data_IF_629968404633
#
_entry.id   IF_629968404633
#
_cell.length_a   1.000
_cell.length_b   1.000
_cell.length_c   1.000
_cell.angle_alpha   90.00
_cell.angle_beta   90.00
_cell.angle_gamma   90.00
#
_symmetry.space_group_name_H-M   'P 1'
#
loop_
_entity.id
_entity.type
_entity.pdbx_description
1 polymer ?
#
# COMPACT_ATOMS: atom_id res chain seq x y z
N UNK A 1 17.83 -5.53 -27.74
CA UNK A 1 19.28 -4.53 -27.24
C UNK A 1 18.66 -3.44 -25.95
N UNK A 2 17.45 -3.01 -26.15
CA UNK A 2 16.91 -2.23 -24.89
C UNK A 2 16.78 -2.51 -23.68
N UNK A 3 15.99 -3.76 -24.06
CA UNK A 3 15.87 -4.40 -22.56
C UNK A 3 17.07 -5.03 -21.59
N UNK A 4 18.11 -5.25 -22.89
CA UNK A 4 19.50 -5.92 -21.67
C UNK A 4 19.79 -4.47 -21.51
N UNK A 5 20.05 -3.48 -21.94
CA UNK A 5 20.53 -2.10 -21.97
C UNK A 5 19.78 -1.80 -20.35
N UNK A 6 18.60 -1.92 -20.00
CA UNK A 6 17.64 -1.68 -19.20
C UNK A 6 17.55 -2.06 -17.92
N UNK A 7 17.83 -3.88 -18.19
CA UNK A 7 18.94 -4.61 -16.84
C UNK A 7 20.06 -4.48 -16.62
N UNK A 8 21.02 -3.88 -17.59
CA UNK A 8 22.56 -3.35 -17.02
C UNK A 8 22.38 -2.42 -16.08
N UNK A 9 21.60 -1.01 -16.64
CA UNK A 9 21.16 0.22 -15.84
C UNK A 9 20.51 -0.10 -14.47
N UNK A 10 19.91 -1.32 -14.82
CA UNK A 10 18.87 -1.38 -13.33
C UNK A 10 19.94 -2.42 -12.22
N UNK A 11 20.71 -2.87 -12.49
CA UNK A 11 21.53 -4.28 -11.80
C UNK A 11 23.16 -3.44 -11.52
N UNK A 12 22.99 -2.16 -12.09
CA UNK A 12 23.84 -1.01 -11.32
C UNK A 12 23.51 0.07 -10.17
N UNK A 13 23.70 -0.66 -8.65
CA UNK A 13 23.64 0.51 -7.55
C UNK A 13 23.46 1.82 -7.53
N UNK A 14 24.24 2.34 -8.29
CA UNK A 14 24.38 4.09 -8.71
C UNK A 14 23.29 4.04 -9.79
N UNK A 15 22.64 3.69 -10.40
CA UNK A 15 21.37 3.88 -11.01
C UNK A 15 20.35 4.18 -10.13
N UNK A 16 20.11 3.58 -9.21
CA UNK A 16 19.10 3.78 -8.32
C UNK A 16 19.65 5.02 -7.23
N UNK A 17 20.52 4.81 -7.14
CA UNK A 17 20.98 6.39 -6.40
C UNK A 17 19.94 7.87 -7.05
N UNK A 18 19.99 7.66 -8.50
CA UNK A 18 19.36 9.35 -9.19
C UNK A 18 17.94 8.88 -9.22
N UNK A 19 17.31 7.58 -9.22
CA UNK A 19 15.78 7.40 -9.31
C UNK A 19 15.35 7.08 -8.09
N UNK A 20 15.48 7.23 -6.55
CA UNK A 20 14.95 6.76 -5.56
C UNK A 20 15.10 8.23 -5.13
N UNK A 21 13.60 8.75 -4.77
CA UNK A 21 13.26 10.30 -4.93
C UNK A 21 12.75 9.93 -2.95
N UNK A 22 13.31 9.97 -1.98
CA UNK A 22 13.29 9.37 -0.69
C UNK A 22 13.47 10.66 0.24
N UNK A 23 14.32 11.64 -0.16
CA UNK A 23 14.51 12.87 1.07
C UNK A 23 13.38 13.58 0.68
N UNK A 24 13.03 14.17 1.75
CA UNK A 24 11.69 15.15 1.80
C UNK A 24 12.05 16.54 1.49
N UNK A 25 11.59 17.56 0.77
CA UNK A 25 12.25 19.33 0.73
C UNK A 25 12.04 20.03 1.56
N UNK A 26 13.53 20.19 1.52
CA UNK A 26 14.13 21.24 2.67
C UNK A 26 12.63 22.20 3.19
N UNK A 27 12.42 22.96 2.36
CA UNK A 27 11.43 24.17 2.25
C UNK A 27 10.03 23.78 2.97
N UNK A 28 9.70 22.43 3.10
CA UNK A 28 8.75 21.75 3.39
C UNK A 28 7.75 21.78 2.55
N UNK A 29 7.47 22.37 1.40
CA UNK A 29 6.41 22.57 0.10
C UNK A 29 6.14 21.16 0.04
N UNK A 30 5.07 21.10 -0.63
CA UNK A 30 4.38 19.72 -1.69
C UNK A 30 4.75 20.07 -2.93
N UNK A 31 5.08 21.14 -3.03
CA UNK A 31 4.90 21.43 -4.72
C UNK A 31 6.25 21.08 -5.19
N UNK A 32 7.50 21.13 -4.11
CA UNK A 32 8.31 20.46 -4.69
C UNK A 32 8.82 19.02 -4.64
N UNK A 33 9.35 18.89 -5.78
CA UNK A 33 10.21 17.10 -6.04
C UNK A 33 10.84 16.35 -4.63
N UNK A 34 10.23 15.44 -4.25
CA UNK A 34 11.41 15.04 -3.11
C UNK A 34 12.82 14.72 -4.07
N UNK A 35 13.91 15.01 -3.21
CA UNK A 35 15.42 15.34 -3.50
C UNK A 35 15.53 13.12 -3.64
N UNK A 36 16.87 13.37 -4.71
CA UNK A 36 17.58 12.04 -4.58
C UNK A 36 18.50 11.90 -3.79
N UNK A 37 19.05 10.88 -3.52
CA UNK A 37 20.19 10.41 -2.84
C UNK A 37 21.50 11.62 -3.34
N UNK A 38 21.47 11.51 -4.71
CA UNK A 38 22.88 12.21 -5.45
C UNK A 38 22.59 13.65 -5.11
N UNK A 39 21.44 14.24 -4.72
CA UNK A 39 21.38 15.63 -4.45
C UNK A 39 21.48 16.04 -3.07
N UNK A 40 21.56 14.84 -2.18
CA UNK A 40 21.99 14.95 -0.66
C UNK A 40 23.19 15.68 -0.26
N UNK A 41 22.94 16.53 0.82
CA UNK A 41 24.43 17.05 1.11
C UNK A 41 24.71 16.52 2.59
N UNK A 42 23.78 15.39 3.11
CA UNK A 42 23.96 15.04 4.43
C UNK A 42 25.02 13.70 4.23
N UNK A 43 26.35 14.28 4.98
CA UNK A 43 27.57 13.20 4.78
C UNK A 43 26.93 12.12 5.47
N UNK A 44 26.16 11.64 6.50
CA UNK A 44 25.43 10.71 7.51
C UNK A 44 24.72 9.48 6.77
N UNK A 45 23.47 10.25 6.13
CA UNK A 45 22.65 9.72 5.22
C UNK A 45 23.36 8.32 3.72
N UNK A 46 24.57 9.67 3.11
CA UNK A 46 24.89 9.06 2.21
C UNK A 46 26.24 8.19 2.29
N UNK A 47 27.25 8.14 3.61
CA UNK A 47 27.66 7.11 4.47
C UNK A 47 26.92 5.80 4.67
N UNK A 48 25.86 5.82 5.48
CA UNK A 48 25.08 5.18 5.81
C UNK A 48 24.50 4.31 4.69
N UNK A 49 24.23 4.89 3.11
CA UNK A 49 23.71 3.89 1.98
C UNK A 49 24.69 3.47 1.31
N UNK A 50 25.79 4.15 1.35
CA UNK A 50 27.37 3.28 0.61
C UNK A 50 27.59 2.39 1.31
N UNK A 51 27.45 2.42 2.29
CA UNK A 51 28.12 0.71 3.87
C UNK A 51 26.90 -0.20 3.17
N UNK A 52 25.75 -0.10 3.67
CA UNK A 52 24.05 -0.82 2.85
C UNK A 52 24.62 -2.00 1.74
N UNK A 53 25.17 -0.16 0.66
CA UNK A 53 24.90 -1.39 -0.60
C UNK A 53 26.20 -1.60 -1.21
N UNK A 54 27.48 -1.72 -0.22
CA UNK A 54 28.98 -2.68 0.06
C UNK A 54 28.20 -3.65 0.52
N UNK A 55 27.50 -3.54 1.65
CA UNK A 55 27.22 -4.75 2.88
C UNK A 55 26.41 -6.15 1.74
N UNK A 56 25.19 -4.86 0.97
CA UNK A 56 24.49 -6.14 0.30
C UNK A 56 25.38 -6.92 -1.21
N UNK A 57 26.10 -5.89 -1.64
CA UNK A 57 27.58 -6.76 -2.87
C UNK A 57 27.73 -7.81 -2.08
N UNK A 58 28.67 -7.54 -0.88
CA UNK A 58 28.88 -8.61 -0.02
C UNK A 58 28.07 -9.80 0.36
N UNK A 59 26.67 -9.78 0.40
CA UNK A 59 25.86 -10.88 1.34
C UNK A 59 25.64 -10.48 2.31
N UNK A 60 26.23 -9.50 2.97
CA UNK A 60 26.59 -9.32 4.93
C UNK A 60 25.21 -8.99 4.96
N UNK A 61 24.43 -9.65 5.56
CA UNK A 61 22.75 -9.27 6.09
C UNK A 61 22.86 -8.94 7.52
N UNK A 62 23.82 -8.78 8.38
CA UNK A 62 24.01 -8.05 9.16
C UNK A 62 24.09 -6.71 9.48
N UNK A 63 25.25 -6.27 8.53
CA UNK A 63 25.48 -5.15 8.28
C UNK A 63 24.50 -4.22 7.16
N UNK A 64 24.05 -4.36 6.26
CA UNK A 64 22.47 -4.22 5.26
C UNK A 64 21.34 -3.78 6.39
N UNK A 65 20.82 -4.75 7.23
CA UNK A 65 20.09 -4.64 8.65
C UNK A 65 20.35 -3.28 9.30
N UNK A 66 21.14 -3.44 10.01
CA UNK A 66 21.66 -2.32 10.94
C UNK A 66 21.58 -0.87 9.88
N UNK A 67 22.29 -0.87 8.94
CA UNK A 67 22.52 0.42 7.71
C UNK A 67 20.80 0.70 7.48
N UNK A 68 20.00 -0.14 7.58
CA UNK A 68 18.51 0.13 7.39
C UNK A 68 18.31 0.82 8.87
N UNK A 69 17.88 0.11 9.60
CA UNK A 69 17.57 0.67 10.82
C UNK A 69 17.77 2.03 11.19
N UNK A 70 19.37 2.37 10.76
CA UNK A 70 19.79 3.47 11.00
C UNK A 70 19.67 4.57 9.80
N UNK A 71 18.88 4.44 8.81
CA UNK A 71 18.52 5.36 7.77
C UNK A 71 16.91 5.45 8.13
N UNK A 72 16.35 4.37 8.91
CA UNK A 72 14.90 4.73 8.92
C UNK A 72 14.69 5.53 10.50
N UNK A 73 15.37 6.05 10.73
CA UNK A 73 15.82 6.74 12.20
C UNK A 73 16.05 8.65 11.04
N UNK A 74 17.16 7.97 10.20
CA UNK A 74 18.01 9.23 9.83
C UNK A 74 17.06 10.37 9.07
N UNK A 75 16.10 9.15 8.23
CA UNK A 75 15.63 10.22 6.97
C UNK A 75 14.15 10.48 7.27
N UNK A 76 13.42 10.34 8.48
CA UNK A 76 12.20 10.90 9.21
C UNK A 76 13.04 12.24 9.87
N UNK A 77 13.91 12.26 10.36
CA UNK A 77 14.67 13.18 10.88
C UNK A 77 15.24 14.47 10.32
N UNK A 78 15.20 14.32 8.85
CA UNK A 78 15.38 15.13 7.86
C UNK A 78 14.22 16.19 7.61
N UNK A 79 12.90 15.43 7.43
CA UNK A 79 12.18 15.99 7.69
C UNK A 79 11.24 16.41 8.44
N UNK A 80 11.79 16.34 9.73
CA UNK A 80 10.85 16.36 11.01
C UNK A 80 10.46 18.02 10.90
N UNK A 81 11.07 18.94 10.16
CA UNK A 81 10.50 20.45 10.76
C UNK A 81 9.39 20.24 9.96
N UNK A 82 9.33 19.71 8.79
CA UNK A 82 8.34 19.87 7.60
C UNK A 82 7.24 19.36 7.47
N UNK A 83 6.38 18.33 8.76
CA UNK A 83 5.46 17.68 8.33
C UNK A 83 4.98 16.79 7.11
N UNK A 84 6.08 16.83 5.91
CA UNK A 84 6.05 16.50 4.77
C UNK A 84 6.35 14.87 5.31
N UNK A 85 7.02 14.41 6.31
CA UNK A 85 7.27 12.84 6.28
C UNK A 85 5.97 12.02 7.21
N UNK A 86 5.20 10.94 6.80
CA UNK A 86 4.67 10.16 6.94
C UNK A 86 4.62 9.90 8.72
N UNK A 87 3.70 10.10 9.51
CA UNK A 87 3.86 9.77 10.72
C UNK A 87 4.34 7.76 11.40
N UNK A 88 5.24 7.46 12.20
CA UNK A 88 5.63 6.63 12.42
C UNK A 88 4.50 5.54 12.36
N UNK A 89 2.79 5.84 12.82
CA UNK A 89 2.02 5.06 12.81
C UNK A 89 1.20 5.18 11.39
N UNK A 90 1.16 5.91 10.48
CA UNK A 90 0.62 5.76 9.37
C UNK A 90 1.78 4.82 8.43
N UNK A 91 3.43 4.85 8.41
CA UNK A 91 4.02 4.08 8.43
C UNK A 91 3.19 2.36 8.62
N UNK A 92 3.88 2.28 9.99
CA UNK A 92 2.97 0.62 10.28
C UNK A 92 2.04 0.63 9.76
N UNK A 93 0.86 1.44 9.76
CA UNK A 93 -0.38 0.67 9.57
C UNK A 93 -0.41 0.49 7.57
N UNK A 94 0.32 1.35 6.94
CA UNK A 94 0.45 0.78 5.55
C UNK A 94 1.23 -0.30 5.11
N UNK A 95 2.89 -0.69 5.91
CA UNK A 95 3.35 -2.03 6.20
C UNK A 95 2.06 -2.98 6.54
N UNK A 96 1.22 -2.79 7.59
CA UNK A 96 0.17 -3.73 8.01
C UNK A 96 -0.26 -3.71 6.56
N UNK A 97 -1.41 -2.85 5.90
CA UNK A 97 -1.92 -3.02 4.87
C UNK A 97 -1.32 -4.12 3.65
N UNK A 98 -0.35 -3.43 3.29
CA UNK A 98 0.69 -4.90 2.49
C UNK A 98 0.98 -5.92 3.12
N UNK A 99 1.20 -6.18 4.29
CA UNK A 99 1.46 -7.52 4.91
C UNK A 99 -0.25 -8.31 4.61
N UNK A 100 -1.16 -7.79 4.24
CA UNK A 100 -2.26 -8.45 4.62
C UNK A 100 -2.96 -8.71 2.98
N UNK A 101 -1.94 -8.30 2.23
CA UNK A 101 -1.83 -8.61 0.41
C UNK A 101 -3.58 -7.40 0.08
N UNK A 102 -3.10 -6.40 0.55
CA UNK A 102 -4.08 -5.20 0.04
C UNK A 102 -5.58 -5.67 0.68
N UNK A 103 -5.78 -6.74 1.60
CA UNK A 103 -7.01 -7.36 1.83
C UNK A 103 -7.65 -7.58 0.03
N UNK A 104 -7.03 -7.89 -1.00
CA UNK A 104 -7.49 -8.64 -1.92
C UNK A 104 -8.66 -10.11 -1.90
N UNK A 105 -8.02 -10.66 -0.42
CA UNK A 105 -8.85 -11.89 -0.36
C UNK A 105 -10.20 -12.01 0.19
N UNK A 106 -10.98 -10.54 0.05
CA UNK A 106 -12.28 -10.48 0.36
C UNK A 106 -12.74 -10.72 -0.57
N UNK A 107 -12.76 -10.90 -2.26
CA UNK A 107 -13.46 -11.30 -2.57
C UNK A 107 -13.89 -12.93 -2.57
N UNK A 108 -13.08 -13.59 -1.91
CA UNK A 108 -13.82 -15.06 -1.89
C UNK A 108 -14.64 -15.24 -0.73
N UNK A 109 -15.11 -13.93 0.18
CA UNK A 109 -16.62 -14.16 0.80
C UNK A 109 -17.66 -13.90 0.11
N UNK A 110 -17.01 -12.88 -1.17
CA UNK A 110 -18.18 -12.25 -1.96
C UNK A 110 -18.95 -13.30 -2.95
N UNK A 111 -17.67 -14.16 -3.28
CA UNK A 111 -17.50 -15.85 -3.74
C UNK A 111 -18.54 -16.94 -3.51
N UNK A 112 -17.54 -16.72 -1.83
CA UNK A 112 -18.84 -17.93 -1.15
C UNK A 112 -20.33 -17.72 -0.81
N UNK A 113 -20.74 -16.24 -0.69
CA UNK A 113 -21.90 -15.59 0.05
C UNK A 113 -22.73 -15.80 -1.35
N UNK A 114 -22.42 -15.75 -2.63
CA UNK A 114 -23.16 -15.65 -3.70
C UNK A 114 -23.57 -17.15 -4.12
N UNK A 115 -22.45 -18.31 -3.94
CA UNK A 115 -22.74 -19.65 -3.98
C UNK A 115 -24.21 -20.42 -3.33
N UNK A 116 -23.57 -19.63 -1.66
CA UNK A 116 -25.02 -20.01 -0.69
C UNK A 116 -26.04 -19.58 -0.88
N UNK A 117 -26.37 -17.97 -1.34
CA UNK A 117 -27.30 -17.12 -1.31
C UNK A 117 -27.92 -18.21 -2.88
N UNK A 118 -27.25 -18.78 -3.72
CA UNK A 118 -27.82 -19.42 -5.59
C UNK A 118 -28.24 -21.22 -4.88
N UNK A 119 -27.71 -21.49 -3.47
CA UNK A 119 -28.25 -22.40 -3.61
C UNK A 119 -29.51 -22.95 -2.18
N UNK A 120 -29.23 -21.36 -1.85
CA UNK A 120 -30.58 -21.64 -0.90
C UNK A 120 -31.73 -21.02 -1.72
N UNK A 121 -31.82 -20.37 -3.24
CA UNK A 121 -33.18 -20.30 -3.66
C UNK A 121 -32.95 -21.36 -4.99
N UNK A 122 -32.34 -22.22 -4.80
CA UNK A 122 -32.51 -23.35 -5.76
C UNK A 122 -33.00 -24.30 -4.82
N UNK A 123 -32.46 -24.71 -3.67
CA UNK A 123 -33.00 -25.72 -2.84
C UNK A 123 -33.82 -25.22 -1.67
N UNK A 124 -34.18 -23.82 -1.66
CA UNK A 124 -35.03 -23.20 -0.45
C UNK A 124 -34.90 -23.84 0.80
N UNK A 125 -33.34 -23.52 0.85
CA UNK A 125 -32.66 -23.87 2.41
C UNK A 125 -32.89 -22.31 3.49
N UNK A 126 -33.50 -22.32 3.72
CA UNK A 126 -33.40 -21.39 4.79
C UNK A 126 -32.62 -21.01 5.22
N UNK A 127 -32.05 -21.63 6.51
CA UNK A 127 -30.70 -21.49 7.07
C UNK A 127 -29.57 -21.48 6.70
N UNK A 128 -29.06 -21.53 5.15
CA UNK A 128 -28.17 -21.71 3.99
C UNK A 128 -28.51 -20.04 3.60
N UNK A 129 -29.42 -19.63 3.19
CA UNK A 129 -29.87 -18.11 2.96
C UNK A 129 -29.49 -16.81 4.02
N UNK A 130 -29.72 -17.63 4.91
CA UNK A 130 -29.53 -16.73 6.30
C UNK A 130 -28.05 -16.45 6.48
N UNK A 131 -27.28 -17.75 6.76
CA UNK A 131 -25.62 -17.69 6.54
C UNK A 131 -25.29 -17.37 5.56
N UNK A 132 -25.73 -17.01 3.84
CA UNK A 132 -25.35 -16.65 2.49
C UNK A 132 -25.75 -14.98 2.66
N UNK A 133 -26.37 -14.69 3.74
CA UNK A 133 -26.63 -12.94 3.93
C UNK A 133 -25.85 -12.57 4.90
N UNK A 134 -25.62 -13.07 5.98
CA UNK A 134 -24.64 -12.91 7.02
C UNK A 134 -23.04 -13.06 6.56
N UNK A 135 -22.70 -13.39 5.55
CA UNK A 135 -21.64 -13.83 5.12
C UNK A 135 -20.91 -12.13 4.30
N UNK A 136 -22.35 -12.27 3.59
CA UNK A 136 -21.91 -11.19 2.73
C UNK A 136 -22.10 -10.20 2.89
N UNK A 137 -22.73 -9.62 4.40
CA UNK A 137 -23.00 -8.65 4.63
C UNK A 137 -21.33 -7.96 5.91
N UNK A 138 -20.76 -9.43 6.16
CA UNK A 138 -19.27 -9.28 6.66
C UNK A 138 -18.68 -8.83 5.82
N UNK A 139 -18.65 -9.70 4.42
CA UNK A 139 -17.54 -9.39 3.00
C UNK A 139 -17.70 -7.79 2.82
N UNK A 140 -19.46 -6.62 2.20
CA UNK A 140 -19.09 -5.71 2.56
C UNK A 140 -18.71 -4.66 3.93
N UNK A 141 -19.01 -5.29 5.21
CA UNK A 141 -17.56 -4.66 6.22
C UNK A 141 -16.04 -4.41 6.24
N UNK A 142 -15.81 -5.73 5.83
CA UNK A 142 -14.80 -5.62 5.17
C UNK A 142 -13.90 -5.06 4.43
N UNK A 143 -14.88 -4.97 3.31
CA UNK A 143 -14.41 -4.16 2.29
C UNK A 143 -14.32 -2.59 2.45
N UNK A 144 -15.60 -1.90 3.45
CA UNK A 144 -15.64 -1.09 3.72
C UNK A 144 -14.55 -0.55 4.41
N UNK A 145 -14.51 -1.32 5.47
CA UNK A 145 -12.62 -1.37 6.28
C UNK A 145 -11.31 -1.47 5.19
N UNK A 146 -11.20 -2.17 3.92
CA UNK A 146 -10.30 -1.83 3.36
C UNK A 146 -10.02 -0.44 2.48
N UNK A 147 -11.65 0.12 2.16
CA UNK A 147 -11.44 1.33 1.26
C UNK A 147 -10.66 2.61 2.50
N UNK A 148 -11.64 2.45 3.69
CA UNK A 148 -11.64 3.37 4.60
C UNK A 148 -9.73 3.46 5.25
N UNK A 149 -9.09 2.49 5.24
CA UNK A 149 -7.94 2.03 5.18
C UNK A 149 -6.89 2.57 4.65
N UNK A 150 -7.14 2.36 3.39
CA UNK A 150 -6.33 2.90 2.31
C UNK A 150 -6.56 4.19 1.99
N UNK A 151 -8.09 4.68 2.03
CA UNK A 151 -8.03 6.48 2.18
C UNK A 151 -7.30 7.25 3.59
N UNK A 152 -7.28 6.46 4.37
CA UNK A 152 -6.63 7.38 5.66
C UNK A 152 -5.40 7.09 5.71
N UNK A 153 -4.38 6.10 5.24
CA UNK A 153 -3.07 5.91 4.91
C UNK A 153 -2.49 6.81 4.00
N UNK A 154 -3.25 6.87 2.43
CA UNK A 154 -2.54 7.82 1.34
C UNK A 154 -3.22 9.20 1.69
N UNK A 155 -3.65 9.29 2.86
CA UNK A 155 -4.11 10.93 3.10
C UNK A 155 -5.09 11.61 1.99
N UNK A 156 -5.94 10.79 1.40
CA UNK A 156 -6.54 11.20 -0.23
C UNK A 156 -7.14 10.17 -0.78
N UNK A 157 -8.06 10.29 -1.27
CA UNK A 157 -9.18 9.67 -1.74
C UNK A 157 -8.74 8.45 -2.98
N UNK A 158 -8.99 7.05 -2.36
CA UNK A 158 -8.37 6.17 -3.10
C UNK A 158 -9.11 5.83 -4.45
N UNK A 159 -8.28 6.74 -5.70
CA UNK A 159 -8.79 6.21 -6.88
C UNK A 159 -7.70 7.02 -8.28
N UNK A 160 -6.15 7.41 -7.56
CA UNK A 160 -5.63 7.11 -8.20
C UNK A 160 -4.77 6.15 -9.57
N UNK A 161 -5.12 4.93 -8.63
CA UNK A 161 -4.27 4.02 -9.51
C UNK A 161 -5.48 2.97 -9.80
N UNK A 162 -5.16 1.98 -10.92
CA UNK A 162 -6.04 0.86 -11.30
C UNK A 162 -6.73 0.43 -10.46
N UNK A 163 -6.21 0.11 -9.70
CA UNK A 163 -6.17 -0.98 -8.19
C UNK A 163 -7.14 -0.23 -7.65
N UNK A 164 -7.11 0.80 -6.93
CA UNK A 164 -7.68 1.34 -6.47
C UNK A 164 -8.85 2.00 -6.75
N UNK A 165 -9.00 2.54 -8.02
CA UNK A 165 -9.88 2.89 -8.65
C UNK A 165 -11.18 1.74 -9.11
N UNK A 166 -10.80 0.10 -9.47
CA UNK A 166 -11.46 -1.29 -9.54
C UNK A 166 -12.27 -1.22 -8.27
N UNK A 167 -11.30 -1.53 -7.30
CA UNK A 167 -11.88 -1.65 -5.67
C UNK A 167 -12.76 -0.77 -5.19
N UNK A 168 -12.67 0.79 -5.29
CA UNK A 168 -13.49 1.82 -5.30
C UNK A 168 -15.20 1.48 -5.84
N UNK A 169 -14.90 1.61 -6.99
CA UNK A 169 -16.10 1.18 -8.19
C UNK A 169 -16.46 0.09 -7.39
N UNK A 170 -16.17 -0.96 -7.20
CA UNK A 170 -16.53 -2.35 -6.62
C UNK A 170 -17.35 -1.71 -5.67
N UNK A 171 -16.90 -1.43 -4.95
CA UNK A 171 -17.49 -1.19 -3.08
C UNK A 171 -18.61 -0.24 -3.49
N UNK A 172 -18.55 1.09 -4.35
CA UNK A 172 -19.28 1.68 -4.39
C UNK A 172 -20.90 1.06 -5.09
N UNK A 173 -20.31 -0.08 -6.16
CA UNK A 173 -21.54 -0.33 -6.49
C UNK A 173 -22.26 -2.16 -6.09
N UNK A 174 -21.49 -2.30 -4.83
CA UNK A 174 -22.28 -2.89 -3.63
C UNK A 174 -23.35 -2.01 -2.54
N UNK A 175 -22.67 -1.06 -2.59
CA UNK A 175 -23.45 0.17 -1.98
C UNK A 175 -24.74 0.32 -2.64
N UNK A 176 -24.51 0.90 -3.52
CA UNK A 176 -25.42 0.93 -4.37
C UNK A 176 -26.82 -0.12 -4.44
N UNK A 177 -25.83 -1.40 -4.80
CA UNK A 177 -26.84 -2.44 -5.26
C UNK A 177 -28.21 -2.33 -3.91
N UNK A 178 -27.35 -2.46 -2.62
CA UNK A 178 -27.69 -2.38 -1.27
C UNK A 178 -28.80 -1.27 -0.84
N UNK A 179 -28.39 -0.22 -1.67
CA UNK A 179 -29.89 0.89 -1.36
C UNK A 179 -30.93 0.81 -2.50
N UNK A 180 -30.53 0.22 -3.87
CA UNK A 180 -31.80 0.27 -4.20
C UNK A 180 -32.59 -1.14 -3.62
N UNK A 181 -32.18 -2.54 -3.18
CA UNK A 181 -32.97 -3.34 -2.79
C UNK A 181 -33.46 -2.76 -1.55
N UNK A 182 -33.25 -2.02 -0.69
CA UNK A 182 -33.57 -1.40 0.55
C UNK A 182 -34.84 -0.35 -0.13
N UNK A 183 -34.82 0.05 -1.16
CA UNK A 183 -36.03 1.37 -1.48
C UNK A 183 -36.94 1.08 -2.11
N UNK A 184 -36.47 -0.58 -3.12
CA UNK A 184 -37.63 -0.89 -3.86
C UNK A 184 -38.57 -2.23 -3.05
N UNK A 185 -37.67 -2.66 -2.11
CA UNK A 185 -38.97 -3.36 -0.25
C UNK A 185 -39.77 -2.44 0.33
#
# INVERSE_FOLDING_TARGET
VETIKSAIIASDPRSLWGSLQIIPPVNGSFDQPWATLSDQTDTQVLKSWETMTRAWQNEDAETVNKEILLLSVLLPNLGANTNIYPTATKLKLESLYFKLQNLTWIWLFYLMSIVLLLMAFVYRFKRVGKFGISLFAFAVLLHTVAVAWRWYVSGRYPNTNMFEAITTAAWMGVLFGLLMEYLVR
#
